data_IF_644177850225
#
_entry.id   IF_644177850225
#
_cell.length_a   1.000
_cell.length_b   1.000
_cell.length_c   1.000
_cell.angle_alpha   90.00
_cell.angle_beta   90.00
_cell.angle_gamma   90.00
#
_symmetry.space_group_name_H-M   'P 1'
#
loop_
_entity.id
_entity.type
_entity.pdbx_description
1 polymer ?
#
# COMPACT_ATOMS: atom_id res chain seq x y z
N UNK A 1 -2.86 28.87 -8.43
CA UNK A 1 -3.03 27.29 -6.82
C UNK A 1 -2.55 28.12 -6.11
N UNK A 2 -2.70 28.13 -4.79
CA UNK A 2 -2.28 28.61 -3.67
C UNK A 2 -1.17 27.87 -3.57
N UNK A 3 0.07 28.73 -2.90
CA UNK A 3 1.10 27.91 -2.29
C UNK A 3 1.21 27.30 -1.30
N UNK A 4 0.48 27.61 -0.40
CA UNK A 4 0.10 27.29 0.95
C UNK A 4 -0.74 25.73 0.66
N UNK A 5 -1.30 25.46 -0.36
CA UNK A 5 -2.25 24.22 -0.67
C UNK A 5 -1.24 23.54 -1.09
N UNK A 6 -0.44 23.77 -2.44
CA UNK A 6 0.50 22.86 -2.94
C UNK A 6 1.74 22.26 -1.79
N UNK A 7 1.93 23.23 -0.74
CA UNK A 7 3.20 22.69 0.10
C UNK A 7 2.48 21.84 1.15
N UNK A 8 1.32 22.32 1.71
CA UNK A 8 0.11 20.78 2.23
C UNK A 8 0.26 19.63 1.81
N UNK A 9 -0.26 19.92 0.17
CA UNK A 9 0.01 18.33 -0.57
C UNK A 9 0.90 17.82 -0.18
N UNK A 10 2.19 18.43 -0.58
CA UNK A 10 3.74 17.84 -0.83
C UNK A 10 4.09 17.10 0.59
N UNK A 11 3.62 18.00 1.74
CA UNK A 11 3.94 16.99 3.16
C UNK A 11 2.94 15.70 3.10
N UNK A 12 2.01 16.04 2.90
CA UNK A 12 0.80 14.82 3.10
C UNK A 12 1.52 13.39 2.20
N UNK A 13 1.87 14.05 1.20
CA UNK A 13 1.86 13.11 0.00
C UNK A 13 3.39 12.43 0.63
N UNK A 14 4.68 13.09 0.85
CA UNK A 14 5.62 12.58 1.13
C UNK A 14 5.44 11.67 2.43
N UNK A 15 4.69 12.11 3.71
CA UNK A 15 4.01 10.56 4.39
C UNK A 15 3.71 9.41 4.30
N UNK A 16 3.09 9.56 2.89
CA UNK A 16 2.50 8.50 2.32
C UNK A 16 3.48 7.52 1.74
N UNK A 17 4.33 8.15 0.98
CA UNK A 17 5.24 7.84 0.24
C UNK A 17 6.59 6.95 1.34
N UNK A 18 6.75 7.72 2.08
CA UNK A 18 7.78 7.31 3.32
C UNK A 18 7.17 6.10 4.50
N UNK A 19 6.25 6.14 4.32
CA UNK A 19 5.40 5.31 4.89
C UNK A 19 5.21 3.93 4.22
N UNK A 20 4.92 3.84 2.65
CA UNK A 20 4.55 2.90 2.20
C UNK A 20 6.25 2.60 1.32
N UNK A 21 6.89 2.98 1.21
CA UNK A 21 8.66 2.55 0.99
C UNK A 21 9.15 1.76 2.59
N UNK A 22 8.81 2.26 3.43
CA UNK A 22 9.13 1.62 4.57
C UNK A 22 8.64 0.49 4.70
N UNK A 23 7.51 0.43 4.77
CA UNK A 23 7.18 -1.05 5.13
C UNK A 23 7.24 -1.73 3.45
N UNK A 24 7.08 -1.50 2.89
CA UNK A 24 6.80 -2.58 1.95
C UNK A 24 7.95 -2.87 1.47
N UNK A 25 9.31 -1.71 1.39
CA UNK A 25 10.72 -2.92 1.36
C UNK A 25 11.62 -3.34 1.97
N UNK A 26 11.24 -2.76 4.00
CA UNK A 26 11.12 -3.70 4.79
C UNK A 26 10.64 -5.29 4.84
N UNK A 27 9.47 -5.35 4.66
CA UNK A 27 8.22 -6.65 4.05
C UNK A 27 9.49 -7.44 2.96
N UNK A 28 9.47 -6.66 1.71
CA UNK A 28 10.28 -7.98 0.69
C UNK A 28 11.70 -8.24 0.83
N UNK A 29 12.39 -6.92 1.54
CA UNK A 29 13.56 -7.58 2.37
C UNK A 29 13.76 -8.42 3.59
N UNK A 30 13.12 -8.69 4.23
CA UNK A 30 12.53 -9.70 5.58
C UNK A 30 12.05 -11.11 4.91
N UNK A 31 11.39 -11.31 4.13
CA UNK A 31 10.77 -11.82 3.30
C UNK A 31 11.43 -12.45 2.43
N UNK A 32 12.45 -12.21 1.54
CA UNK A 32 13.73 -12.81 1.11
C UNK A 32 14.63 -13.34 1.46
N UNK A 33 14.95 -12.66 2.93
CA UNK A 33 16.06 -13.60 3.34
C UNK A 33 15.02 -14.40 4.14
N UNK A 34 14.54 -14.60 5.08
CA UNK A 34 13.56 -15.93 5.40
C UNK A 34 13.03 -16.71 4.35
N UNK A 35 13.14 -16.95 3.06
CA UNK A 35 12.05 -17.61 1.95
C UNK A 35 13.68 -17.74 0.77
N UNK A 36 14.35 -17.27 0.91
CA UNK A 36 16.10 -17.30 0.06
C UNK A 36 15.22 -17.26 -1.54
N UNK A 37 14.53 -16.20 -1.94
CA UNK A 37 13.92 -15.98 -3.34
C UNK A 37 15.06 -15.65 -4.00
N UNK A 38 15.15 -16.32 -5.31
CA UNK A 38 16.78 -16.19 -6.24
C UNK A 38 16.72 -15.05 -7.33
N UNK A 39 15.39 -14.22 -6.98
CA UNK A 39 15.22 -13.38 -8.44
C UNK A 39 15.94 -11.72 -7.69
N UNK A 40 16.29 -11.08 -8.40
CA UNK A 40 16.50 -9.74 -8.10
C UNK A 40 15.72 -8.55 -7.40
N UNK A 41 16.07 -8.03 -6.33
CA UNK A 41 15.10 -7.00 -5.99
C UNK A 41 14.60 -5.58 -7.01
N UNK A 42 13.55 -5.72 -7.48
CA UNK A 42 13.45 -4.56 -7.92
C UNK A 42 13.02 -3.39 -7.11
N UNK A 43 14.27 -2.79 -6.65
CA UNK A 43 14.00 -1.74 -5.96
C UNK A 43 12.69 -0.54 -6.53
N UNK A 44 13.37 -0.25 -8.04
CA UNK A 44 13.05 0.81 -9.08
C UNK A 44 11.43 0.75 -9.29
N UNK A 45 10.78 -0.34 -9.47
CA UNK A 45 10.04 -0.76 -10.01
C UNK A 45 8.88 -0.68 -8.67
N UNK A 46 9.05 -0.92 -7.48
CA UNK A 46 8.70 -1.10 -6.14
C UNK A 46 8.40 0.81 -6.08
N UNK A 47 9.49 1.55 -5.94
CA UNK A 47 9.56 2.82 -5.83
C UNK A 47 8.30 3.54 -6.32
N UNK A 48 8.67 3.40 -7.35
CA UNK A 48 7.90 3.99 -9.15
C UNK A 48 5.96 3.45 -8.60
N UNK A 49 5.87 2.10 -8.56
CA UNK A 49 4.91 2.06 -8.05
C UNK A 49 3.80 2.38 -7.03
N UNK A 50 4.41 2.57 -5.60
CA UNK A 50 4.02 2.73 -4.78
C UNK A 50 3.89 4.32 -4.43
N UNK A 51 5.09 5.00 -5.47
CA UNK A 51 4.35 6.52 -5.71
C UNK A 51 3.46 6.67 -6.57
N UNK A 52 3.03 6.05 -7.29
CA UNK A 52 1.75 6.54 -8.31
C UNK A 52 1.06 6.23 -7.31
N UNK A 53 0.91 4.81 -6.70
CA UNK A 53 -0.37 4.27 -5.58
C UNK A 53 -0.67 5.34 -4.65
N UNK A 54 0.26 5.62 -3.79
CA UNK A 54 0.04 6.47 -2.71
C UNK A 54 -0.71 8.01 -2.92
N UNK A 55 -0.05 8.47 -4.44
CA UNK A 55 -0.45 9.73 -4.94
C UNK A 55 -1.76 9.58 -4.81
N UNK A 56 -2.68 8.91 -4.99
CA UNK A 56 -4.27 8.85 -5.41
C UNK A 56 -4.88 8.52 -3.39
N UNK A 57 -3.91 7.60 -2.68
CA UNK A 57 -3.75 7.75 -1.59
C UNK A 57 -3.84 9.00 -0.42
N UNK A 58 -3.22 10.02 -0.97
CA UNK A 58 -2.70 11.15 -0.64
C UNK A 58 -3.76 11.97 -0.94
N UNK A 59 -4.09 11.97 -2.66
CA UNK A 59 -5.29 13.00 -2.80
C UNK A 59 -6.39 12.42 -2.62
N UNK A 60 -7.20 10.96 -1.69
CA UNK A 60 -8.28 10.95 -1.27
C UNK A 60 -8.11 11.14 0.21
N UNK A 61 -7.06 11.77 0.52
CA UNK A 61 -6.93 11.83 1.80
C UNK A 61 -6.79 13.52 2.09
N UNK A 62 -6.52 14.16 1.41
CA UNK A 62 -6.89 15.71 1.42
C UNK A 62 -7.93 16.28 0.64
N UNK A 63 -9.20 15.37 0.23
CA UNK A 63 -9.64 15.54 -0.50
C UNK A 63 -10.86 15.37 0.35
N UNK A 64 -11.06 14.35 0.98
CA UNK A 64 -11.90 13.75 1.91
C UNK A 64 -11.94 13.65 3.35
N UNK A 65 -10.82 14.06 3.92
CA UNK A 65 -9.83 13.73 5.32
C UNK A 65 -10.84 12.11 5.90
N UNK A 66 -10.66 11.00 5.00
CA UNK A 66 -11.19 9.74 5.74
C UNK A 66 -10.59 9.49 7.20
N UNK A 67 -11.30 8.94 8.04
CA UNK A 67 -10.29 8.26 9.08
C UNK A 67 -9.81 7.34 8.42
N UNK A 68 -8.32 6.78 9.61
CA UNK A 68 -7.29 5.68 8.62
C UNK A 68 -7.94 4.13 8.47
N UNK A 69 -8.79 4.04 9.40
CA UNK A 69 -9.25 3.03 9.28
C UNK A 69 -10.38 2.57 8.14
N UNK A 70 -10.95 4.19 7.23
CA UNK A 70 -11.71 3.94 6.09
C UNK A 70 -10.41 3.98 4.89
N UNK A 71 -9.48 4.98 4.97
CA UNK A 71 -8.25 4.79 4.15
C UNK A 71 -7.82 3.39 4.20
N UNK A 72 -7.22 2.77 5.00
CA UNK A 72 -6.80 1.07 4.94
C UNK A 72 -7.72 0.38 3.89
N UNK A 73 -9.37 0.30 4.64
CA UNK A 73 -9.96 -0.58 3.63
C UNK A 73 -10.05 0.14 1.99
N UNK A 74 -10.06 1.14 1.43
CA UNK A 74 -10.06 1.49 0.39
C UNK A 74 -8.62 1.16 -0.11
N UNK A 75 -7.66 1.52 0.99
CA UNK A 75 -6.06 0.65 -0.08
C UNK A 75 -5.91 -0.67 -0.50
N UNK A 76 -6.60 -1.46 0.49
CA UNK A 76 -7.19 -2.98 0.61
C UNK A 76 -7.87 -3.39 -1.12
N UNK A 77 -9.43 -2.59 -1.09
CA UNK A 77 -10.02 -2.71 -2.32
C UNK A 77 -9.17 -2.32 -3.54
N UNK A 78 -8.62 -1.46 -3.39
CA UNK A 78 -7.67 -0.70 -4.85
C UNK A 78 -6.56 -2.16 -4.86
N UNK A 79 -5.67 -2.16 -4.10
CA UNK A 79 -4.65 -3.04 -4.05
C UNK A 79 -4.99 -4.49 -4.30
N UNK A 80 -5.99 -5.22 -3.89
CA UNK A 80 -6.90 -6.62 -4.05
C UNK A 80 -7.55 -6.08 -6.26
N UNK A 81 -8.31 -4.92 -6.33
CA UNK A 81 -8.27 -4.90 -7.59
C UNK A 81 -7.09 -4.73 -8.67
N UNK A 82 -5.85 -4.38 -7.88
CA UNK A 82 -4.53 -4.50 -8.98
C UNK A 82 -4.14 -5.59 -8.86
N UNK A 83 -4.30 -6.66 -7.71
CA UNK A 83 -3.80 -8.07 -8.00
C UNK A 83 -4.65 -8.79 -8.80
N UNK A 84 -5.92 -8.84 -8.57
CA UNK A 84 -6.17 -9.81 -9.30
C UNK A 84 -6.78 -9.00 -10.81
N UNK A 85 -6.77 -7.81 -11.51
CA UNK A 85 -6.34 -7.38 -12.86
C UNK A 85 -5.66 -7.09 -13.22
N UNK A 86 -3.97 -6.55 -13.09
CA UNK A 86 -2.53 -6.39 -13.66
C UNK A 86 -1.86 -7.39 -12.62
N UNK A 87 -1.25 -7.57 -12.06
CA UNK A 87 0.17 -8.33 -11.32
C UNK A 87 -0.48 -10.18 -11.33
N UNK A 88 -1.61 -10.33 -10.70
CA UNK A 88 -1.91 -11.79 -10.85
C UNK A 88 -1.03 -12.76 -10.48
N UNK A 89 -0.53 -12.63 -9.30
CA UNK A 89 0.53 -13.21 -8.45
C UNK A 89 -0.09 -14.91 -8.30
N UNK A 90 0.47 -16.00 -8.19
CA UNK A 90 0.35 -17.44 -8.25
C UNK A 90 -1.18 -17.76 -7.59
N UNK A 91 -0.98 -16.71 -6.14
CA UNK A 91 -2.27 -17.31 -5.75
C UNK A 91 -3.46 -16.76 -5.91
N UNK A 92 -3.67 -15.94 -6.64
CA UNK A 92 -4.43 -15.46 -7.50
C UNK A 92 -4.79 -16.14 -8.67
N UNK A 93 -4.28 -16.60 -9.04
CA UNK A 93 -4.42 -17.53 -10.16
C UNK A 93 -4.76 -18.76 -10.20
N UNK A 94 -4.78 -19.09 -8.71
CA UNK A 94 -5.58 -20.01 -8.01
C UNK A 94 -6.83 -20.31 -7.69
N UNK A 95 -6.86 -18.91 -7.15
CA UNK A 95 -7.91 -18.39 -7.02
C UNK A 95 -9.21 -18.38 -8.39
N UNK A 96 -8.59 -18.03 -9.18
CA UNK A 96 -8.92 -18.24 -10.92
C UNK A 96 -9.65 -19.29 -11.32
N UNK A 97 -8.66 -20.61 -10.52
CA UNK A 97 -9.12 -22.15 -10.47
C UNK A 97 -9.75 -23.04 -9.95
N UNK A 98 -10.37 -21.96 -9.04
CA UNK A 98 -10.93 -22.37 -7.53
C UNK A 98 -10.02 -23.30 -6.77
N UNK A 99 -9.05 -23.16 -6.65
CA UNK A 99 -7.89 -23.74 -5.76
C UNK A 99 -8.57 -23.07 -4.30
N UNK A 100 -8.85 -23.28 -3.31
CA UNK A 100 -9.07 -23.02 -2.40
C UNK A 100 -7.81 -24.01 -1.15
N UNK A 101 -7.08 -23.80 -1.29
CA UNK A 101 -6.35 -24.17 -0.03
C UNK A 101 -5.08 -23.11 0.35
N UNK A 102 -4.93 -23.54 1.41
CA UNK A 102 -4.16 -22.86 2.70
C UNK A 102 -2.90 -22.14 1.63
N UNK A 103 -2.18 -22.59 0.89
CA UNK A 103 -1.50 -21.67 -0.09
C UNK A 103 -2.16 -20.64 -0.90
N UNK A 104 -3.39 -20.93 -0.79
CA UNK A 104 -4.10 -19.45 -1.68
C UNK A 104 -4.77 -18.27 -0.66
N UNK A 105 -5.15 -19.41 1.12
CA UNK A 105 -6.01 -18.54 1.87
C UNK A 105 -4.84 -17.31 2.31
N UNK A 106 -3.17 -17.85 2.56
CA UNK A 106 -2.61 -17.72 3.41
C UNK A 106 -2.17 -16.76 2.64
N UNK A 107 -1.76 -16.77 1.76
CA UNK A 107 -0.95 -15.21 0.53
C UNK A 107 -2.01 -14.24 0.57
N UNK A 108 -3.22 -14.53 0.83
CA UNK A 108 -4.44 -13.42 0.05
C UNK A 108 -4.73 -12.55 1.57
N UNK A 109 -4.62 -13.05 2.65
CA UNK A 109 -4.68 -12.48 3.60
C UNK A 109 -2.97 -12.14 3.71
N UNK A 110 -2.14 -12.36 3.91
CA UNK A 110 -0.60 -11.51 4.51
C UNK A 110 -0.68 -10.32 3.04
N UNK A 111 -1.06 -10.49 2.03
CA UNK A 111 -1.36 -8.94 0.33
C UNK A 111 -2.30 -8.29 1.54
N UNK A 112 -2.95 -8.79 1.78
CA UNK A 112 -4.89 -7.68 2.30
C UNK A 112 -4.33 -6.96 3.90
N UNK A 113 -3.53 -7.22 4.60
CA UNK A 113 -3.26 -7.33 6.14
C UNK A 113 -2.19 -6.48 6.16
N UNK A 114 -1.06 -7.41 5.45
CA UNK A 114 0.29 -6.76 5.78
C UNK A 114 0.69 -5.49 4.68
N UNK A 115 0.37 -6.16 3.70
CA UNK A 115 0.93 -5.22 2.42
C UNK A 115 -0.27 -3.83 1.85
N UNK A 116 -1.52 -4.42 1.81
CA UNK A 116 -2.51 -3.02 0.94
C UNK A 116 -3.07 -2.09 2.73
N UNK A 117 -3.64 -2.77 3.48
CA UNK A 117 -4.36 -2.40 4.29
C UNK A 117 -3.32 -0.59 4.66
N UNK A 118 -1.72 -1.55 5.42
CA UNK A 118 -1.48 -0.05 6.27
C UNK A 118 -0.78 0.57 4.99
N UNK A 119 -0.32 0.45 3.74
CA UNK A 119 0.11 1.21 2.96
C UNK A 119 -0.85 3.08 2.86
N UNK A 120 -1.77 2.79 3.21
CA UNK A 120 -2.53 3.61 3.22
C UNK A 120 -2.83 3.97 4.89
N UNK A 121 -3.62 3.28 5.47
CA UNK A 121 -3.74 3.04 7.18
C UNK A 121 -3.04 4.19 7.67
N UNK A 122 -1.59 3.69 7.96
CA UNK A 122 -0.78 4.32 8.35
C UNK A 122 -0.67 5.79 8.45
N UNK A 123 -0.05 6.13 7.02
CA UNK A 123 0.07 7.78 6.77
C UNK A 123 -1.12 8.21 6.85
N UNK A 124 -2.25 8.08 7.02
CA UNK A 124 -3.63 8.57 7.74
C UNK A 124 -3.67 8.32 8.98
N UNK A 125 -3.11 7.68 9.92
CA UNK A 125 -3.21 7.73 10.88
C UNK A 125 -2.20 8.54 11.56
N UNK A 126 -0.84 8.75 11.17
CA UNK A 126 0.25 9.44 11.43
C UNK A 126 -0.20 10.87 11.72
N UNK A 127 -0.91 11.44 10.28
CA UNK A 127 -1.79 12.91 9.38
C UNK A 127 -2.60 13.41 10.13
N UNK A 128 -3.47 11.81 10.85
CA UNK A 128 -4.57 12.19 11.88
C UNK A 128 -3.93 12.75 13.35
N UNK A 129 -3.50 12.12 13.75
CA UNK A 129 -2.44 12.49 15.38
C UNK A 129 -1.72 13.22 15.06
N UNK A 130 -0.96 13.76 13.87
CA UNK A 130 0.21 14.93 14.33
C UNK A 130 0.16 15.75 13.67
N UNK A 131 -0.99 15.83 12.34
CA UNK A 131 -1.41 17.20 11.46
C UNK A 131 -2.51 17.49 11.36
N UNK A 132 -3.49 17.17 11.67
CA UNK A 132 -4.77 17.90 11.62
C UNK A 132 -5.11 18.20 12.96
N UNK A 133 -4.04 18.61 14.05
CA UNK A 133 -4.40 19.42 14.99
C UNK A 133 -4.55 21.00 15.19
N UNK A 134 -4.55 21.51 13.74
CA UNK A 134 -4.73 22.68 13.59
C UNK A 134 -6.57 22.72 13.15
#
# INVERSE_FOLDING_TARGET
MNKDKIFRFLKIYLVFIICALAINLLLEIVLRFVFEIPEGLDIRGIILFFSIFNLFGALIFLLKNYKPIKMGLLSLIFGQILEFTFMKPEWVLRMYTFEFSGETIAPFILSSIIYWFPAWAIPSFILYKYATKE
#
